data_IF_598933657007
#
_entry.id   IF_598933657007
#
_cell.length_a   1.000
_cell.length_b   1.000
_cell.length_c   1.000
_cell.angle_alpha   90.00
_cell.angle_beta   90.00
_cell.angle_gamma   90.00
#
_symmetry.space_group_name_H-M   'P 1'
#
loop_
_entity.id
_entity.type
_entity.pdbx_description
1 polymer ?
#
# COMPACT_ATOMS: atom_id res chain seq x y z
N UNK A 1 -27.05 -21.17 21.32
CA UNK A 1 -26.57 -19.36 21.20
C UNK A 1 -25.24 -20.22 21.98
N UNK A 2 -24.09 -20.19 21.74
CA UNK A 2 -22.60 -20.17 21.93
C UNK A 2 -22.38 -18.55 22.97
N UNK A 3 -22.36 -18.55 23.89
CA UNK A 3 -21.99 -17.20 24.44
C UNK A 3 -20.88 -16.59 24.00
N UNK A 4 -20.93 -15.51 22.95
CA UNK A 4 -19.73 -14.77 22.00
C UNK A 4 -19.20 -14.00 23.57
N UNK A 5 -17.81 -13.98 23.30
CA UNK A 5 -16.92 -13.35 24.21
C UNK A 5 -16.98 -11.83 24.31
N UNK A 6 -17.37 -10.87 24.42
CA UNK A 6 -17.44 -9.14 24.47
C UNK A 6 -15.93 -8.46 24.57
N UNK A 7 -15.87 -7.34 23.77
CA UNK A 7 -14.73 -7.19 23.78
C UNK A 7 -14.36 -6.48 26.15
N UNK A 8 -15.49 -5.73 26.11
CA UNK A 8 -15.35 -5.96 27.44
C UNK A 8 -15.00 -6.60 28.63
N UNK A 9 -15.67 -8.09 28.10
CA UNK A 9 -15.51 -8.77 28.85
C UNK A 9 -13.79 -9.41 28.83
N UNK A 10 -13.02 -9.16 27.86
CA UNK A 10 -11.44 -9.69 26.87
C UNK A 10 -11.01 -8.87 27.61
N UNK A 11 -10.97 -7.46 28.02
CA UNK A 11 -10.41 -6.11 28.62
C UNK A 11 -10.73 -6.02 29.66
N UNK A 12 -11.45 -6.86 30.68
CA UNK A 12 -11.94 -6.98 31.90
C UNK A 12 -10.45 -8.37 32.46
N UNK A 13 -10.11 -8.69 31.97
CA UNK A 13 -9.58 -9.85 32.29
C UNK A 13 -7.78 -9.21 32.49
N UNK A 14 -7.57 -9.54 33.98
CA UNK A 14 -6.26 -8.88 34.54
C UNK A 14 -5.30 -9.83 34.04
N UNK A 15 -4.51 -9.35 33.22
CA UNK A 15 -3.43 -10.58 32.36
C UNK A 15 -2.55 -10.59 33.02
N UNK A 16 -2.17 -11.04 34.53
CA UNK A 16 -1.66 -11.57 35.83
C UNK A 16 -1.09 -13.06 35.28
N UNK A 17 -0.58 -13.78 34.85
CA UNK A 17 0.01 -15.11 34.55
C UNK A 17 -0.27 -16.11 35.84
N UNK A 18 0.15 -15.47 36.89
CA UNK A 18 -0.12 -15.87 38.40
C UNK A 18 -1.04 -16.08 39.04
N UNK A 19 -2.48 -15.57 38.46
CA UNK A 19 -3.93 -15.85 38.88
C UNK A 19 -4.21 -15.87 38.22
N UNK A 20 -4.23 -16.23 36.41
CA UNK A 20 -5.47 -15.76 36.11
C UNK A 20 -4.80 -17.38 34.98
N UNK A 21 -3.83 -17.67 34.94
CA UNK A 21 -2.96 -18.60 33.83
C UNK A 21 -3.02 -18.00 32.65
N UNK A 22 -2.95 -16.81 32.13
CA UNK A 22 -2.68 -16.26 31.03
C UNK A 22 -1.65 -15.89 31.06
N UNK A 23 -1.23 -16.14 29.88
CA UNK A 23 0.32 -15.76 29.41
C UNK A 23 0.53 -14.82 28.27
N UNK A 24 1.59 -13.82 28.49
CA UNK A 24 1.62 -12.72 27.63
C UNK A 24 2.77 -12.93 26.59
N UNK A 25 2.75 -13.34 25.22
CA UNK A 25 3.57 -13.62 24.75
C UNK A 25 4.11 -12.82 23.95
N UNK A 26 5.37 -12.16 24.03
CA UNK A 26 6.11 -10.55 23.96
C UNK A 26 6.30 -11.22 22.86
N UNK A 27 7.01 -11.90 22.24
CA UNK A 27 7.14 -12.17 20.99
C UNK A 27 5.71 -11.84 19.94
N UNK A 28 4.80 -12.50 20.10
CA UNK A 28 3.43 -11.89 19.27
C UNK A 28 2.94 -10.52 19.42
N UNK A 29 2.84 -10.22 20.94
CA UNK A 29 2.73 -8.59 21.37
C UNK A 29 4.02 -7.76 20.16
N UNK A 30 4.93 -7.79 20.37
CA UNK A 30 5.84 -7.56 19.64
C UNK A 30 5.23 -6.88 18.18
N UNK A 31 4.09 -7.43 17.56
CA UNK A 31 3.20 -7.01 16.35
C UNK A 31 2.78 -6.08 16.60
N UNK A 32 2.21 -5.76 17.97
CA UNK A 32 1.24 -4.61 18.08
C UNK A 32 1.99 -3.27 17.73
N UNK A 33 1.03 -2.46 17.12
CA UNK A 33 1.11 -1.31 16.97
C UNK A 33 0.06 -0.13 17.10
N UNK A 34 0.43 1.02 17.34
CA UNK A 34 -0.69 2.36 16.92
C UNK A 34 -0.06 3.33 16.40
N UNK A 35 -0.82 3.49 15.19
CA UNK A 35 -0.68 4.57 13.78
C UNK A 35 -1.95 5.32 14.09
N UNK A 36 -1.37 6.10 13.58
CA UNK A 36 -2.28 7.57 13.48
C UNK A 36 -2.07 7.98 12.14
N UNK A 37 -3.06 8.90 11.32
CA UNK A 37 -2.95 9.21 9.90
C UNK A 37 -3.62 10.11 9.89
N UNK A 38 -3.46 12.13 9.52
CA UNK A 38 -4.44 12.52 9.27
C UNK A 38 -4.08 13.21 7.77
N UNK A 39 -4.71 13.46 6.93
CA UNK A 39 -4.71 13.81 5.73
C UNK A 39 -5.63 15.22 5.70
N UNK A 40 -4.91 15.99 5.62
CA UNK A 40 -5.43 17.36 4.95
C UNK A 40 -5.56 17.54 3.43
N UNK A 41 -6.43 17.79 2.64
CA UNK A 41 -6.16 17.70 1.03
C UNK A 41 -7.57 19.25 0.68
N UNK A 42 -6.94 19.94 -0.78
CA UNK A 42 -7.52 20.56 -1.34
C UNK A 42 -7.42 20.55 -2.68
N UNK A 43 -8.26 20.89 -3.30
CA UNK A 43 -8.16 20.37 -4.58
C UNK A 43 -9.40 21.55 -5.54
N UNK A 44 -8.75 21.74 -7.26
CA UNK A 44 -9.60 22.66 -7.60
C UNK A 44 -9.97 22.35 -9.16
N UNK A 45 -10.74 22.23 -9.74
CA UNK A 45 -11.06 21.91 -10.88
C UNK A 45 -11.46 22.91 -11.99
N UNK A 46 -11.16 22.64 -12.86
CA UNK A 46 -11.57 24.11 -13.69
C UNK A 46 -12.01 23.10 -15.28
N UNK A 47 -13.57 22.84 -15.20
CA UNK A 47 -14.15 22.45 -16.61
C UNK A 47 -14.06 23.53 -17.99
N UNK A 48 -13.76 23.25 -18.61
CA UNK A 48 -13.73 24.22 -20.28
C UNK A 48 -14.05 23.62 -21.84
N UNK A 49 -15.35 24.27 -22.21
CA UNK A 49 -15.43 23.64 -23.41
C UNK A 49 -14.88 24.93 -24.42
N UNK A 50 -13.50 24.55 -25.39
CA UNK A 50 -13.38 25.02 -26.38
C UNK A 50 -14.11 25.05 -27.66
N UNK A 51 -14.29 25.78 -27.95
CA UNK A 51 -15.44 25.51 -29.22
C UNK A 51 -16.51 24.73 -29.32
N UNK A 52 -16.85 24.23 -30.56
CA UNK A 52 -17.91 23.04 -30.05
C UNK A 52 -16.70 21.80 -30.14
N UNK A 53 -15.96 21.53 -30.34
CA UNK A 53 -15.32 19.88 -30.46
C UNK A 53 -14.24 19.47 -29.44
N UNK A 54 -13.82 20.63 -28.65
CA UNK A 54 -12.99 20.13 -26.94
C UNK A 54 -13.43 20.48 -26.38
N UNK A 55 -13.41 19.36 -25.34
CA UNK A 55 -13.58 19.82 -23.89
C UNK A 55 -12.83 19.58 -22.88
N UNK A 56 -12.37 20.23 -22.44
CA UNK A 56 -10.74 20.16 -21.27
C UNK A 56 -11.47 19.83 -19.55
N UNK A 57 -10.77 19.10 -19.06
CA UNK A 57 -11.10 19.26 -17.59
C UNK A 57 -9.30 18.90 -17.24
N UNK A 58 -8.73 20.02 -16.09
CA UNK A 58 -7.93 20.36 -15.29
C UNK A 58 -8.29 20.33 -14.21
N UNK A 59 -7.47 19.38 -13.11
CA UNK A 59 -7.29 19.53 -12.26
C UNK A 59 -6.17 19.34 -11.09
N UNK A 60 -5.96 19.92 -10.10
CA UNK A 60 -5.08 20.17 -9.25
C UNK A 60 -5.35 19.20 -7.64
N UNK A 61 -4.55 18.81 -7.26
CA UNK A 61 -5.22 18.11 -5.69
C UNK A 61 -3.87 18.35 -5.32
N UNK A 62 -4.15 19.18 -4.20
CA UNK A 62 -2.68 18.95 -2.80
C UNK A 62 -3.45 18.38 -1.60
N UNK A 63 -2.27 17.22 -1.16
CA UNK A 63 -2.43 16.48 0.09
C UNK A 63 -1.37 16.63 1.09
N UNK A 64 -1.61 16.63 2.12
CA UNK A 64 -0.40 16.88 3.06
C UNK A 64 -1.28 15.44 4.46
N UNK A 65 0.22 15.07 4.61
CA UNK A 65 -0.09 13.62 5.22
C UNK A 65 0.78 14.01 6.24
N UNK A 66 0.55 13.42 7.52
CA UNK A 66 0.90 13.38 9.03
C UNK A 66 0.33 12.32 9.62
N UNK A 67 1.77 11.24 9.45
CA UNK A 67 1.66 9.84 10.01
C UNK A 67 2.30 10.18 11.63
N UNK A 68 1.59 9.39 12.29
CA UNK A 68 2.11 9.00 13.60
C UNK A 68 2.11 7.63 14.06
N UNK A 69 3.40 7.15 14.08
CA UNK A 69 3.22 5.30 14.73
C UNK A 69 4.29 4.99 15.75
N UNK A 70 4.16 4.38 16.84
CA UNK A 70 5.27 3.60 17.41
C UNK A 70 4.76 2.44 17.77
N UNK A 71 5.37 1.14 17.71
CA UNK A 71 5.31 -0.40 17.93
C UNK A 71 6.19 -0.62 18.98
N UNK A 72 6.34 -2.36 19.33
CA UNK A 72 6.93 -2.59 20.15
C UNK A 72 7.83 -3.47 19.51
N UNK A 73 9.25 -3.53 20.36
CA UNK A 73 10.71 -4.58 19.92
C UNK A 73 10.02 -5.96 21.21
N UNK A 74 10.44 -6.92 20.53
CA UNK A 74 10.83 -8.06 21.63
C UNK A 74 12.33 -8.00 21.51
N UNK A 75 12.71 -8.36 22.97
CA UNK A 75 14.06 -8.15 23.09
C UNK A 75 14.25 -9.55 24.06
N UNK A 76 15.24 -9.66 23.68
CA UNK A 76 15.67 -11.38 24.95
C UNK A 76 16.94 -10.66 24.93
N UNK A 77 17.23 -10.79 26.29
CA UNK A 77 18.64 -10.10 27.09
C UNK A 77 19.36 -11.56 27.17
N UNK A 78 18.49 -12.52 27.61
CA UNK A 78 19.27 -13.77 27.91
C UNK A 78 18.30 -14.99 27.57
N UNK A 79 19.06 -16.11 26.81
CA UNK A 79 19.07 -17.02 26.42
C UNK A 79 17.93 -18.01 27.12
N UNK A 80 18.21 -17.76 28.78
CA UNK A 80 17.67 -19.04 29.84
C UNK A 80 16.35 -17.73 30.21
N UNK A 81 16.00 -16.48 29.58
CA UNK A 81 14.96 -15.87 29.43
C UNK A 81 14.03 -16.34 28.36
N UNK A 82 13.46 -17.04 28.24
CA UNK A 82 12.12 -17.18 27.03
C UNK A 82 11.60 -16.50 26.44
N UNK A 83 10.98 -15.65 27.58
CA UNK A 83 9.94 -14.76 28.15
C UNK A 83 10.30 -13.41 27.45
N UNK A 84 11.94 -12.92 27.60
CA UNK A 84 12.19 -11.44 26.74
C UNK A 84 11.11 -10.21 27.65
N UNK A 85 11.60 -9.44 27.34
CA UNK A 85 10.80 -8.34 27.47
C UNK A 85 10.18 -7.44 26.41
N UNK A 86 9.09 -6.35 26.49
CA UNK A 86 8.80 -5.60 24.94
C UNK A 86 9.42 -4.05 25.06
N UNK A 87 10.05 -3.84 24.16
CA UNK A 87 10.31 -2.63 24.56
C UNK A 87 9.72 -1.10 23.21
N UNK A 88 9.41 -0.54 23.96
CA UNK A 88 8.66 0.44 22.84
C UNK A 88 9.54 1.27 21.93
N UNK A 89 9.32 1.52 20.65
CA UNK A 89 9.95 1.61 19.66
C UNK A 89 10.32 3.06 19.66
N UNK A 90 9.70 3.59 20.46
CA UNK A 90 9.22 5.16 20.31
C UNK A 90 7.95 5.66 19.23
N UNK A 91 8.03 7.51 19.10
CA UNK A 91 6.97 7.46 18.43
C UNK A 91 7.97 8.01 17.04
N UNK A 92 7.41 7.87 16.16
CA UNK A 92 8.08 8.27 14.73
C UNK A 92 6.71 9.07 14.03
N UNK A 93 7.46 10.31 13.22
CA UNK A 93 6.45 11.05 12.87
C UNK A 93 6.93 10.93 11.00
N UNK A 94 6.44 10.78 10.35
CA UNK A 94 6.15 11.29 8.71
C UNK A 94 5.62 12.48 8.36
N UNK A 95 5.94 13.14 7.51
CA UNK A 95 5.16 14.26 7.28
C UNK A 95 5.14 15.08 5.84
N UNK A 96 4.64 15.01 4.54
CA UNK A 96 4.66 14.95 3.28
C UNK A 96 3.71 15.66 2.88
N UNK A 97 4.19 16.16 1.46
CA UNK A 97 2.93 17.00 0.71
C UNK A 97 3.21 16.19 -1.12
N UNK A 98 1.99 15.90 -1.56
CA UNK A 98 2.10 15.24 -3.11
C UNK A 98 1.23 16.58 -3.29
N UNK A 99 1.30 17.04 -4.49
CA UNK A 99 0.55 17.30 -5.68
C UNK A 99 0.13 16.75 -6.82
N UNK A 100 -0.97 16.81 -6.70
CA UNK A 100 -1.66 15.36 -7.67
C UNK A 100 -2.46 16.33 -9.21
N UNK A 101 -1.57 16.63 -10.49
CA UNK A 101 -2.13 17.46 -11.14
C UNK A 101 -2.96 16.12 -12.09
N UNK A 102 -4.23 16.77 -12.40
CA UNK A 102 -5.00 15.95 -13.68
C UNK A 102 -5.05 16.58 -15.07
N UNK A 103 -4.84 16.45 -16.37
CA UNK A 103 -5.32 17.10 -17.28
C UNK A 103 -6.30 15.85 -18.24
N UNK A 104 -7.56 16.46 -18.41
CA UNK A 104 -8.25 15.29 -19.16
C UNK A 104 -8.90 16.09 -20.48
N UNK A 105 -8.54 15.37 -21.56
CA UNK A 105 -9.15 16.22 -23.12
C UNK A 105 -10.06 15.11 -24.20
N UNK A 106 -11.03 15.59 -24.29
CA UNK A 106 -12.10 15.02 -25.30
C UNK A 106 -11.86 15.99 -26.60
N UNK A 107 -11.35 15.36 -27.68
CA UNK A 107 -12.08 15.83 -29.08
C UNK A 107 -12.86 14.97 -29.67
N UNK A 108 -14.04 15.46 -29.72
CA UNK A 108 -15.25 15.59 -31.06
C UNK A 108 -14.80 15.40 -32.30
N UNK A 109 -14.39 14.80 -33.34
CA UNK A 109 -14.08 14.91 -34.91
C UNK A 109 -15.51 15.35 -35.77
N UNK A 110 -16.12 14.49 -35.22
CA UNK A 110 -17.83 14.33 -35.23
C UNK A 110 -18.64 13.51 -34.61
N UNK A 111 -19.82 13.41 -34.69
CA UNK A 111 -20.80 12.70 -33.67
C UNK A 111 -20.35 11.67 -33.40
N UNK A 112 -20.00 10.53 -34.19
CA UNK A 112 -19.64 8.97 -33.86
C UNK A 112 -17.90 9.24 -33.37
N UNK A 113 -17.02 9.97 -33.87
CA UNK A 113 -15.84 9.61 -33.67
C UNK A 113 -15.22 10.86 -32.45
N UNK A 114 -14.69 10.41 -31.43
CA UNK A 114 -13.88 10.71 -30.48
C UNK A 114 -12.93 10.16 -30.09
N UNK A 115 -12.13 11.44 -29.93
CA UNK A 115 -10.70 11.04 -29.24
C UNK A 115 -10.72 11.57 -27.99
N UNK A 116 -9.97 10.35 -26.71
CA UNK A 116 -9.99 10.97 -25.19
C UNK A 116 -8.52 10.77 -24.99
N UNK A 117 -7.95 11.91 -24.20
CA UNK A 117 -6.25 11.92 -23.90
C UNK A 117 -6.41 12.24 -22.69
N UNK A 118 -5.50 11.27 -21.83
CA UNK A 118 -5.43 11.97 -20.21
C UNK A 118 -3.94 12.16 -19.92
N UNK A 119 -3.90 12.68 -18.53
CA UNK A 119 -2.60 13.25 -17.58
C UNK A 119 -2.79 13.31 -16.55
N UNK A 120 -2.49 11.98 -15.41
CA UNK A 120 -2.86 12.43 -14.02
C UNK A 120 -1.54 11.91 -13.50
N UNK A 121 -1.45 12.40 -11.87
CA UNK A 121 -0.70 11.51 -11.03
C UNK A 121 -1.14 11.34 -10.08
N UNK A 122 -0.93 10.23 -9.24
CA UNK A 122 -1.76 9.24 -8.32
C UNK A 122 -0.55 8.57 -7.64
N UNK A 123 -0.93 8.64 -6.13
CA UNK A 123 -0.34 7.79 -4.88
C UNK A 123 -0.96 6.86 -4.68
N UNK A 124 0.26 6.14 -4.32
CA UNK A 124 -0.65 4.82 -3.17
C UNK A 124 0.69 4.77 -1.69
N UNK A 125 -0.32 4.90 -0.54
CA UNK A 125 0.42 4.76 0.65
C UNK A 125 1.09 3.67 0.91
N UNK A 126 2.29 4.05 1.42
CA UNK A 126 3.03 2.18 2.15
C UNK A 126 1.78 1.72 3.14
N UNK A 127 1.62 0.33 3.68
CA UNK A 127 0.53 -0.35 4.45
C UNK A 127 1.38 0.60 5.98
N UNK A 128 0.69 0.77 6.98
CA UNK A 128 0.86 1.11 8.47
C UNK A 128 2.23 -0.10 9.20
N UNK A 129 1.97 -1.69 8.55
CA UNK A 129 2.57 -2.43 9.07
C UNK A 129 4.29 -2.36 9.03
N UNK A 130 4.76 -1.52 7.72
CA UNK A 130 5.24 -2.02 7.21
C UNK A 130 6.40 -0.21 7.38
N UNK A 131 5.54 0.76 8.07
CA UNK A 131 5.80 1.83 8.35
C UNK A 131 6.43 1.61 9.78
N UNK A 132 5.46 1.02 10.60
CA UNK A 132 6.10 1.06 11.84
C UNK A 132 7.62 0.29 12.63
N UNK A 133 8.55 0.83 12.43
CA UNK A 133 10.24 0.52 13.30
C UNK A 133 10.15 -0.47 14.33
N UNK A 134 9.22 -1.45 13.93
CA UNK A 134 9.27 -2.92 14.68
C UNK A 134 10.17 -3.61 14.09
N UNK A 135 10.90 -4.68 14.69
CA UNK A 135 11.48 -5.74 14.53
C UNK A 135 10.63 -7.22 15.34
N UNK A 136 10.53 -7.67 14.28
CA UNK A 136 9.70 -9.03 14.82
C UNK A 136 10.48 -10.14 14.11
N UNK A 137 11.22 -11.30 15.03
CA UNK A 137 12.01 -11.92 14.67
C UNK A 137 11.20 -13.56 15.57
N UNK A 138 11.33 -14.89 14.22
CA UNK A 138 10.56 -16.00 14.84
C UNK A 138 11.95 -16.87 14.84
N UNK A 139 12.71 -17.46 16.10
CA UNK A 139 13.93 -18.21 16.15
C UNK A 139 13.54 -19.45 15.48
N UNK A 140 12.66 -20.09 15.51
CA UNK A 140 11.87 -21.45 15.33
C UNK A 140 11.83 -21.44 13.74
N UNK A 141 11.66 -20.23 13.17
CA UNK A 141 11.16 -20.32 11.71
C UNK A 141 12.85 -19.18 10.91
N UNK A 142 13.62 -19.11 11.83
CA UNK A 142 15.00 -18.15 11.79
C UNK A 142 14.65 -17.09 10.52
N UNK A 143 13.45 -16.75 10.97
CA UNK A 143 13.50 -15.42 10.58
C UNK A 143 13.12 -13.94 11.26
N UNK A 144 12.94 -13.27 10.49
CA UNK A 144 13.08 -11.37 10.68
C UNK A 144 12.69 -10.52 9.98
N UNK A 145 11.58 -9.78 10.61
CA UNK A 145 10.77 -8.78 9.98
C UNK A 145 10.67 -7.11 10.33
N UNK A 146 11.44 -6.50 9.24
CA UNK A 146 11.63 -5.35 9.80
C UNK A 146 10.77 -4.06 9.20
N UNK A 147 10.02 -3.24 9.75
CA UNK A 147 9.55 -2.18 9.45
C UNK A 147 10.52 -1.03 8.58
N UNK A 148 10.04 0.10 8.06
CA UNK A 148 11.06 0.71 7.58
C UNK A 148 10.30 2.41 7.81
N UNK A 149 10.30 2.72 8.46
CA UNK A 149 10.12 4.37 8.92
C UNK A 149 10.24 5.36 7.77
N UNK A 150 10.97 5.33 7.16
CA UNK A 150 11.35 6.27 5.76
C UNK A 150 10.81 5.68 4.62
N UNK A 151 9.82 5.09 4.43
CA UNK A 151 9.00 4.83 2.96
C UNK A 151 8.32 5.81 2.87
N UNK A 152 8.80 6.10 1.69
CA UNK A 152 8.34 7.33 0.69
C UNK A 152 6.44 6.49 -0.11
N UNK A 153 5.18 7.48 -0.49
CA UNK A 153 4.22 6.75 -1.46
C UNK A 153 5.18 6.29 -2.46
N UNK A 154 4.55 5.47 -3.11
CA UNK A 154 4.59 5.15 -4.60
C UNK A 154 4.07 6.38 -5.09
N UNK A 155 4.19 6.79 -6.45
CA UNK A 155 3.46 7.43 -6.92
C UNK A 155 3.42 6.94 -8.52
N UNK A 156 2.55 7.55 -9.03
CA UNK A 156 2.70 7.22 -10.91
C UNK A 156 2.29 8.08 -11.50
N UNK A 157 3.01 8.50 -12.60
CA UNK A 157 2.70 9.34 -13.45
C UNK A 157 1.62 8.36 -14.70
N UNK A 158 0.64 9.06 -15.20
CA UNK A 158 0.14 8.11 -15.93
C UNK A 158 -0.94 8.97 -16.95
N UNK A 159 -0.46 8.58 -18.72
CA UNK A 159 -1.03 8.99 -19.82
C UNK A 159 -1.50 7.69 -20.63
N UNK A 160 -3.17 8.14 -20.72
CA UNK A 160 -3.88 7.49 -21.31
C UNK A 160 -4.21 8.46 -23.03
N UNK A 161 -3.93 7.49 -23.93
CA UNK A 161 -5.06 7.95 -25.54
C UNK A 161 -5.40 7.28 -25.40
N UNK A 162 -7.47 7.31 -26.30
CA UNK A 162 -8.38 6.47 -27.04
C UNK A 162 -8.88 7.26 -28.41
N UNK A 163 -9.48 6.35 -28.73
CA UNK A 163 -10.03 6.49 -29.76
C UNK A 163 -11.19 6.02 -29.69
N UNK A 164 -12.58 6.66 -29.76
CA UNK A 164 -13.75 6.14 -30.29
C UNK A 164 -14.66 6.01 -31.54
N UNK A 165 -14.88 5.19 -31.94
CA UNK A 165 -16.03 5.21 -32.73
C UNK A 165 -17.19 4.49 -32.75
N UNK A 166 -18.36 5.46 -33.47
CA UNK A 166 -19.78 4.72 -32.63
C UNK A 166 -20.57 4.29 -34.27
N UNK A 167 -20.78 4.02 -34.21
CA UNK A 167 -21.90 3.61 -35.48
C UNK A 167 -23.18 2.66 -34.95
N UNK A 168 -23.95 2.88 -36.36
CA UNK A 168 -25.63 2.81 -35.62
C UNK A 168 -25.71 3.06 -34.29
N UNK A 169 -27.05 2.77 -33.62
CA UNK A 169 -27.77 3.16 -32.68
C UNK A 169 -27.01 2.50 -31.43
N UNK A 170 -25.67 1.38 -31.50
CA UNK A 170 -25.30 0.52 -30.24
C UNK A 170 -23.93 0.21 -30.53
N UNK A 171 -23.77 0.23 -31.75
CA UNK A 171 -22.08 -0.21 -31.97
C UNK A 171 -21.10 0.94 -31.89
N UNK A 172 -19.94 0.15 -31.21
CA UNK A 172 -18.81 0.65 -30.68
C UNK A 172 -17.33 0.14 -30.95
N UNK A 173 -16.35 0.74 -31.63
CA UNK A 173 -14.86 0.53 -31.63
C UNK A 173 -14.21 1.24 -30.61
N UNK A 174 -13.31 0.85 -29.98
CA UNK A 174 -12.49 1.39 -29.27
C UNK A 174 -10.88 1.04 -29.43
N UNK A 175 -10.08 2.09 -29.64
CA UNK A 175 -8.62 1.48 -29.19
C UNK A 175 -8.09 2.39 -27.96
N UNK A 176 -7.46 2.12 -27.34
CA UNK A 176 -6.61 2.83 -25.88
C UNK A 176 -5.57 2.03 -26.39
N UNK A 177 -4.32 3.14 -26.08
CA UNK A 177 -3.30 3.16 -25.22
C UNK A 177 -2.80 3.88 -23.93
N UNK A 178 -2.02 3.02 -23.07
CA UNK A 178 -1.69 3.80 -22.03
C UNK A 178 0.01 3.66 -21.45
N UNK A 179 0.20 4.60 -20.99
CA UNK A 179 1.83 4.38 -20.51
C UNK A 179 1.59 4.98 -18.54
N UNK A 180 2.34 4.00 -17.91
CA UNK A 180 2.83 4.64 -16.75
C UNK A 180 3.67 4.39 -16.56
N UNK A 181 3.93 5.33 -15.78
CA UNK A 181 5.82 5.74 -15.37
C UNK A 181 5.56 5.12 -13.41
N UNK A 182 5.74 5.03 -12.72
CA UNK A 182 5.34 4.18 -11.93
C UNK A 182 6.83 4.88 -10.57
N UNK A 183 6.86 5.36 -9.77
CA UNK A 183 7.99 6.03 -9.18
C UNK A 183 8.12 5.01 -7.47
N UNK A 184 9.33 5.15 -6.85
CA UNK A 184 9.23 4.45 -5.46
C UNK A 184 8.31 3.32 -5.69
N UNK A 185 8.46 2.27 -6.19
CA UNK A 185 7.87 1.11 -6.07
C UNK A 185 8.26 0.47 -4.58
N UNK A 186 7.33 0.19 -3.86
CA UNK A 186 7.20 -0.44 -2.30
C UNK A 186 7.80 -1.78 -2.84
N UNK A 187 8.67 -2.38 -2.67
CA UNK A 187 8.89 -4.20 -2.23
C UNK A 187 9.91 -4.74 -1.41
N UNK A 188 10.09 -5.74 -1.24
CA UNK A 188 10.40 -6.52 0.14
C UNK A 188 12.54 -6.68 -0.20
N UNK A 189 13.11 -6.31 0.29
CA UNK A 189 14.22 -6.22 0.12
C UNK A 189 14.34 -7.88 1.16
N UNK A 190 15.66 -8.63 1.02
CA UNK A 190 15.57 -10.10 1.66
C UNK A 190 16.97 -10.33 1.37
N UNK A 191 17.53 -10.45 3.06
CA UNK A 191 18.92 -10.98 2.80
C UNK A 191 19.05 -12.19 4.05
N UNK A 192 20.00 -13.08 4.49
CA UNK A 192 20.53 -13.75 5.23
C UNK A 192 21.71 -13.26 6.51
N UNK A 193 21.45 -13.28 7.60
CA UNK A 193 22.16 -12.64 8.47
C UNK A 193 22.62 -12.73 9.72
N UNK A 194 23.42 -13.65 10.44
CA UNK A 194 23.88 -14.39 11.60
C UNK A 194 24.28 -12.81 12.59
N UNK A 195 24.95 -11.50 12.25
CA UNK A 195 25.25 -10.61 12.87
C UNK A 195 25.01 -9.31 12.87
N UNK A 196 22.84 -9.21 12.08
CA UNK A 196 22.38 -7.89 12.42
C UNK A 196 22.53 -7.01 13.62
N UNK A 197 23.27 -6.06 13.68
CA UNK A 197 23.62 -5.26 14.62
C UNK A 197 21.58 -4.79 15.45
N UNK A 198 20.23 -5.29 14.35
CA UNK A 198 19.03 -4.99 15.15
C UNK A 198 18.43 -6.07 15.63
N UNK A 199 19.76 -7.47 15.25
CA UNK A 199 18.70 -8.67 15.78
C UNK A 199 19.70 -9.22 17.19
N UNK A 200 19.02 -9.65 18.26
CA UNK A 200 20.34 -10.17 19.44
C UNK A 200 21.30 -11.34 18.81
N UNK A 201 22.20 -10.57 19.11
CA UNK A 201 23.50 -11.53 19.35
C UNK A 201 23.21 -12.85 19.75
N UNK A 202 24.46 -13.64 19.50
CA UNK A 202 24.20 -15.52 20.28
C UNK A 202 22.95 -15.66 20.30
N UNK A 203 21.75 -15.76 19.45
CA UNK A 203 20.66 -16.50 19.69
C UNK A 203 21.40 -17.88 18.67
N UNK A 204 20.72 -19.14 19.48
CA UNK A 204 21.60 -20.43 18.91
C UNK A 204 20.36 -21.09 18.52
N UNK A 205 20.38 -22.22 17.00
CA UNK A 205 19.33 -22.62 16.76
C UNK A 205 19.51 -24.11 17.19
N UNK A 206 18.60 -25.04 17.24
CA UNK A 206 17.95 -26.31 18.02
C UNK A 206 19.94 -27.23 17.74
N UNK A 207 20.45 -27.18 16.66
CA UNK A 207 21.59 -27.63 16.71
C UNK A 207 23.04 -26.97 17.49
N UNK A 208 22.42 -26.11 18.12
CA UNK A 208 23.63 -25.17 18.67
C UNK A 208 24.81 -23.96 18.28
N UNK A 209 24.42 -24.49 16.95
CA UNK A 209 24.66 -22.96 16.17
C UNK A 209 24.34 -21.69 15.92
N UNK A 210 24.59 -20.49 15.47
CA UNK A 210 24.42 -19.18 15.29
C UNK A 210 23.00 -19.30 14.44
N UNK A 211 22.05 -18.83 15.21
CA UNK A 211 20.88 -18.95 14.21
C UNK A 211 21.03 -17.52 13.00
N UNK A 212 20.56 -18.13 11.92
CA UNK A 212 20.78 -17.39 10.67
C UNK A 212 19.64 -17.20 9.93
N UNK A 213 19.39 -15.71 10.27
CA UNK A 213 18.08 -15.42 10.06
C UNK A 213 17.87 -14.85 8.53
N UNK A 214 16.81 -15.51 7.60
CA UNK A 214 16.13 -14.52 6.66
C UNK A 214 15.89 -13.27 7.20
N UNK A 215 16.35 -12.05 6.90
CA UNK A 215 15.76 -10.62 6.96
C UNK A 215 15.25 -9.76 5.94
N UNK A 216 13.48 -9.56 6.39
CA UNK A 216 12.40 -9.25 5.03
C UNK A 216 12.85 -8.11 5.52
N UNK A 217 12.87 -6.66 4.89
CA UNK A 217 12.19 -5.40 4.97
C UNK A 217 11.73 -4.41 3.90
N UNK A 218 10.96 -3.87 3.74
CA UNK A 218 10.18 -3.02 2.85
C UNK A 218 11.72 -2.13 2.64
N UNK A 219 11.20 -1.77 0.98
CA UNK A 219 12.13 -0.87 0.51
C UNK A 219 11.42 -0.05 -0.51
N UNK A 220 11.71 0.92 -0.83
CA UNK A 220 11.47 1.84 -2.24
C UNK A 220 12.20 1.35 -3.21
N UNK A 221 12.23 0.34 -3.89
CA UNK A 221 13.09 -0.40 -4.53
C UNK A 221 13.57 0.11 -6.21
N UNK A 222 12.34 0.55 -6.78
CA UNK A 222 12.57 0.68 -8.15
C UNK A 222 11.51 1.82 -8.79
N UNK A 223 12.03 2.43 -9.72
CA UNK A 223 11.05 3.12 -10.88
C UNK A 223 11.08 1.35 -12.40
N UNK A 224 9.25 1.94 -12.44
CA UNK A 224 8.17 0.93 -12.85
C UNK A 224 8.11 1.78 -14.51
N UNK A 225 7.95 1.14 -15.61
CA UNK A 225 7.63 1.83 -16.52
C UNK A 225 6.17 0.56 -16.92
N UNK A 226 5.22 0.96 -17.70
CA UNK A 226 3.87 0.03 -17.80
C UNK A 226 3.56 1.00 -18.88
N UNK A 227 2.81 -0.51 -20.03
CA UNK A 227 2.13 0.33 -21.32
C UNK A 227 1.75 -0.73 -21.66
N UNK A 228 0.79 -0.71 -22.61
CA UNK A 228 -0.13 -1.51 -23.03
C UNK A 228 -1.43 -0.76 -23.83
N UNK A 229 -1.81 -2.09 -25.09
CA UNK A 229 -2.96 -1.28 -25.97
C UNK A 229 -4.05 -2.15 -25.57
N UNK A 230 -5.14 -1.43 -25.38
CA UNK A 230 -6.75 -2.20 -25.38
C UNK A 230 -7.16 -1.94 -26.49
N UNK A 231 -7.98 -2.45 -26.73
CA UNK A 231 -9.25 -3.11 -28.17
C UNK A 231 -10.56 -3.67 -27.74
N UNK A 232 -11.55 -2.77 -27.85
CA UNK A 232 -12.71 -2.98 -27.50
C UNK A 232 -13.84 -2.88 -29.18
N UNK A 233 -14.46 -3.73 -29.13
CA UNK A 233 -15.77 -4.03 -29.81
C UNK A 233 -17.08 -3.87 -29.37
N UNK A 234 -17.37 -3.55 -29.73
CA UNK A 234 -19.40 -4.22 -28.75
C UNK A 234 -20.61 -3.65 -30.04
N UNK A 235 -21.24 -4.63 -30.31
CA UNK A 235 -22.46 -4.46 -31.25
C UNK A 235 -23.45 -5.24 -30.90
N UNK A 236 -24.88 -4.53 -30.63
CA UNK A 236 -26.30 -5.04 -30.76
C UNK A 236 -26.40 -6.48 -32.42
N UNK A 237 -26.87 -7.61 -31.63
CA UNK A 237 -27.00 -8.42 -32.53
C UNK A 237 -28.47 -8.45 -32.79
N UNK A 238 -29.16 -7.62 -32.41
CA UNK A 238 -30.75 -7.58 -32.94
C UNK A 238 -31.24 -7.20 -34.28
N UNK A 239 -29.93 -7.64 -34.81
CA UNK A 239 -29.82 -7.77 -36.31
C UNK A 239 -30.62 -8.99 -36.74
N UNK A 240 -29.78 -10.27 -36.20
CA UNK A 240 -29.60 -11.31 -36.31
C UNK A 240 -31.03 -12.12 -35.92
N UNK A 241 -31.24 -11.65 -34.58
CA UNK A 241 -32.18 -12.16 -34.11
C UNK A 241 -33.27 -10.72 -33.18
N UNK A 242 -34.22 -10.45 -33.84
CA UNK A 242 -34.98 -9.11 -32.98
C UNK A 242 -35.89 -9.29 -31.87
N UNK A 243 -35.21 -10.81 -31.38
CA UNK A 243 -36.03 -10.97 -29.97
C UNK A 243 -34.90 -11.30 -28.83
N UNK A 244 -33.66 -10.98 -28.93
CA UNK A 244 -32.43 -10.89 -28.02
C UNK A 244 -32.13 -9.24 -28.02
#
# INVERSE_FOLDING_TARGET
HTPFVTKEYLGSLAMNPSQTGVYELYEEASGNYKASERITSAYVRFDQKLGRKLEAVLGLRMEHTALNYSGFNWVVDDLEDEQGRLEATGKKKNDYINWLPSVLLKYSASDDLKFRTSFTKTLSRPKYSALVPCIHYNIAEEEARFGNANLKPTTSYNFDLGGEYYFESVGLVSLGFFYKNVKDVIAEEKWKSTNDPNIPAGLLNEDGEPVKYEITKPINAYDADLFGLEFAYQRDFGFIAPSL
#
